data_IF_884552752536
#
_entry.id   IF_884552752536
#
_cell.length_a   1.000
_cell.length_b   1.000
_cell.length_c   1.000
_cell.angle_alpha   90.00
_cell.angle_beta   90.00
_cell.angle_gamma   90.00
#
_symmetry.space_group_name_H-M   'P 1'
#
loop_
_entity.id
_entity.type
_entity.pdbx_description
1 polymer ?
#
# COMPACT_ATOMS: atom_id res chain seq x y z
N UNK A 1 6.36 -12.29 -20.49
CA UNK A 1 7.68 -12.00 -19.84
C UNK A 1 9.01 -11.22 -19.87
N UNK A 2 9.25 -9.77 -19.64
CA UNK A 2 10.44 -8.95 -19.69
C UNK A 2 10.73 -8.35 -18.70
N UNK A 3 11.82 -9.42 -18.02
CA UNK A 3 11.72 -9.06 -16.52
C UNK A 3 13.22 -9.21 -16.52
N UNK A 4 14.34 -8.75 -17.15
CA UNK A 4 15.73 -8.84 -17.05
C UNK A 4 16.60 -7.72 -17.54
N UNK A 5 16.05 -7.13 -18.73
CA UNK A 5 16.88 -5.95 -19.21
C UNK A 5 15.73 -4.49 -19.85
N UNK A 6 14.06 -4.69 -20.21
CA UNK A 6 13.69 -4.06 -20.87
C UNK A 6 12.23 -3.70 -20.28
N UNK A 7 11.97 -3.83 -19.05
CA UNK A 7 10.90 -3.00 -18.40
C UNK A 7 11.00 -1.55 -18.66
N UNK A 8 11.77 -0.53 -18.66
CA UNK A 8 11.90 0.92 -19.34
C UNK A 8 11.59 0.88 -20.55
N UNK A 9 11.37 0.13 -21.71
CA UNK A 9 10.95 -0.03 -22.91
C UNK A 9 9.39 -0.43 -22.99
N UNK A 10 8.84 -1.04 -21.62
CA UNK A 10 7.69 -1.09 -21.75
C UNK A 10 6.86 -0.10 -21.11
N UNK A 11 7.18 0.53 -20.31
CA UNK A 11 6.69 1.44 -19.54
C UNK A 11 6.03 2.65 -20.39
N UNK A 12 4.53 2.29 -19.85
CA UNK A 12 3.89 3.83 -20.69
C UNK A 12 2.69 3.71 -19.53
N UNK A 13 3.26 5.39 -19.05
CA UNK A 13 2.47 6.29 -17.51
C UNK A 13 1.46 6.33 -18.33
N UNK A 14 0.87 6.78 -19.24
CA UNK A 14 -0.12 7.04 -19.74
C UNK A 14 -1.54 5.84 -19.67
N UNK A 15 -0.92 4.82 -19.33
CA UNK A 15 -1.45 3.70 -19.27
C UNK A 15 -2.03 3.08 -18.15
N UNK A 16 -0.60 3.83 -17.09
CA UNK A 16 -1.27 3.51 -15.19
C UNK A 16 -2.36 3.99 -15.19
N UNK A 17 -3.24 2.79 -13.67
CA UNK A 17 -4.40 3.36 -13.44
C UNK A 17 -4.43 3.05 -12.21
N UNK A 18 -4.85 3.63 -11.40
CA UNK A 18 -5.15 3.44 -9.71
C UNK A 18 -6.74 2.58 -9.68
N UNK A 19 -6.50 1.43 -9.17
CA UNK A 19 -7.92 0.56 -9.18
C UNK A 19 -8.32 1.04 -7.40
N UNK A 20 -9.20 1.16 -6.66
CA UNK A 20 -9.60 0.95 -5.30
C UNK A 20 -10.65 0.10 -5.50
N UNK A 21 -10.10 -0.89 -4.32
CA UNK A 21 -11.54 -1.91 -4.04
C UNK A 21 -12.05 -1.91 -2.64
N UNK A 22 -12.94 -2.11 -2.25
CA UNK A 22 -13.11 -2.17 -0.89
C UNK A 22 -13.03 -3.07 -0.46
N UNK A 23 -12.24 -3.76 -0.55
CA UNK A 23 -11.90 -5.00 -0.15
C UNK A 23 -10.35 -5.25 0.20
N UNK A 24 -9.81 -6.48 0.56
CA UNK A 24 -8.47 -6.35 0.65
C UNK A 24 -8.29 -7.66 -0.61
N UNK A 25 -7.42 -6.77 -1.66
CA UNK A 25 -7.07 -7.20 -2.58
C UNK A 25 -6.33 -8.14 -2.93
N UNK A 26 -5.64 -9.66 -2.97
CA UNK A 26 -4.92 -10.56 -2.46
C UNK A 26 -3.56 -10.69 -3.24
N UNK A 27 -2.59 -10.15 -2.99
CA UNK A 27 -1.60 -10.78 -3.06
C UNK A 27 -0.24 -10.07 -3.06
N UNK A 28 0.65 -10.11 -2.17
CA UNK A 28 2.26 -9.19 -1.86
C UNK A 28 1.72 -7.30 -1.74
N UNK A 29 1.03 -7.40 -0.74
CA UNK A 29 1.11 -5.97 0.20
C UNK A 29 2.80 -5.31 0.14
N UNK A 30 2.56 -4.16 -0.90
CA UNK A 30 4.16 -3.53 -0.44
C UNK A 30 4.43 -2.06 -0.06
N UNK A 31 3.18 -1.70 0.54
CA UNK A 31 3.25 -0.37 1.12
C UNK A 31 2.07 -0.44 2.05
N UNK A 32 1.94 0.32 2.72
CA UNK A 32 0.29 0.39 4.12
C UNK A 32 0.52 2.17 4.47
N UNK A 33 -0.70 2.91 4.75
CA UNK A 33 -1.06 3.57 5.32
C UNK A 33 -1.91 3.52 6.31
N UNK A 34 -1.75 4.05 7.47
CA UNK A 34 -2.33 4.12 8.91
C UNK A 34 -3.23 5.95 8.66
N UNK A 35 -4.39 5.45 8.70
CA UNK A 35 -4.70 7.21 8.29
C UNK A 35 -5.96 7.41 9.58
N UNK A 36 -6.08 8.28 10.30
CA UNK A 36 -7.11 8.69 11.53
C UNK A 36 -8.02 9.02 10.40
N UNK A 37 -9.57 9.13 10.51
CA UNK A 37 -10.60 9.05 9.88
C UNK A 37 -11.35 10.45 9.58
N UNK A 38 -10.54 11.26 10.67
CA UNK A 38 -10.71 12.85 10.39
C UNK A 38 -9.30 13.52 9.57
N UNK A 39 -8.31 12.86 8.84
CA UNK A 39 -7.49 13.11 8.51
C UNK A 39 -7.90 12.90 6.84
N UNK A 40 -8.57 11.55 6.68
CA UNK A 40 -9.08 10.99 4.89
C UNK A 40 -8.70 11.85 3.99
N UNK A 41 -9.34 12.91 4.11
CA UNK A 41 -9.62 14.39 3.13
C UNK A 41 -8.15 15.28 2.72
N UNK A 42 -7.93 14.97 4.06
CA UNK A 42 -6.28 15.73 3.60
C UNK A 42 -5.73 14.96 3.55
N UNK A 43 -5.01 13.23 3.82
CA UNK A 43 -4.62 12.68 3.04
C UNK A 43 -4.52 12.31 1.41
N UNK A 44 -6.01 11.49 1.02
CA UNK A 44 -6.53 12.03 -0.38
C UNK A 44 -5.93 13.07 -1.32
N UNK A 45 -6.17 14.68 -0.29
CA UNK A 45 -5.55 16.00 -1.55
C UNK A 45 -4.28 15.86 -0.96
N UNK A 46 -3.18 15.47 -0.31
CA UNK A 46 -2.11 14.98 -0.41
C UNK A 46 -1.63 14.10 -1.28
N UNK A 47 -1.83 13.09 -1.15
CA UNK A 47 -1.79 11.74 -2.27
C UNK A 47 -1.57 12.06 -4.04
N UNK A 48 -3.06 12.47 -3.61
CA UNK A 48 -3.34 13.21 -5.16
C UNK A 48 -2.77 14.20 -6.05
N UNK A 49 -1.91 15.30 -5.24
CA UNK A 49 -0.83 16.05 -5.59
C UNK A 49 0.70 15.79 -5.59
N UNK A 50 1.02 14.47 -5.36
CA UNK A 50 2.23 13.67 -4.99
C UNK A 50 2.98 13.43 -6.54
N UNK A 51 3.06 14.74 -7.10
CA UNK A 51 3.89 14.05 -8.58
C UNK A 51 4.92 14.17 -8.64
N UNK A 52 5.76 14.13 -7.24
CA UNK A 52 7.07 14.40 -7.10
C UNK A 52 7.54 12.86 -5.76
N UNK A 53 9.08 12.94 -6.12
CA UNK A 53 9.07 11.75 -4.85
C UNK A 53 9.30 12.18 -3.36
N UNK A 54 9.37 13.17 -3.81
CA UNK A 54 9.92 14.47 -2.42
C UNK A 54 8.47 14.60 -1.80
N UNK A 55 7.20 14.99 -2.83
CA UNK A 55 6.09 14.84 -2.00
C UNK A 55 5.64 13.41 -1.97
N UNK A 56 5.77 12.70 -2.68
CA UNK A 56 5.22 11.49 -2.25
C UNK A 56 6.15 10.78 -0.53
N UNK A 57 7.35 11.52 -0.40
CA UNK A 57 7.92 11.03 0.59
C UNK A 57 7.56 12.27 1.90
N UNK A 58 6.71 12.93 1.91
CA UNK A 58 5.97 13.62 2.60
C UNK A 58 4.63 12.99 2.78
N UNK A 59 4.17 12.69 1.98
CA UNK A 59 2.81 11.40 2.23
C UNK A 59 3.00 10.56 3.23
N UNK A 60 4.38 9.95 2.55
CA UNK A 60 4.88 8.36 3.59
C UNK A 60 5.56 8.91 5.09
N UNK A 61 6.12 10.08 5.40
CA UNK A 61 6.21 10.81 6.34
C UNK A 61 5.52 10.73 7.13
N UNK A 62 4.11 11.43 7.01
CA UNK A 62 2.85 11.19 7.73
C UNK A 62 1.96 10.32 7.72
N UNK A 63 1.76 9.04 6.78
CA UNK A 63 1.07 8.40 7.02
C UNK A 63 1.44 6.77 7.04
N UNK A 64 2.81 6.22 6.21
CA UNK A 64 3.21 5.66 5.54
C UNK A 64 3.52 4.64 7.36
N UNK A 65 3.41 3.27 7.15
CA UNK A 65 3.82 2.31 8.15
C UNK A 65 5.14 1.70 7.65
N UNK A 66 5.87 1.83 8.24
CA UNK A 66 7.31 1.30 7.95
C UNK A 66 7.68 -0.15 8.61
N UNK A 67 8.50 -0.84 8.33
CA UNK A 67 8.84 -1.76 8.89
C UNK A 67 9.32 -1.73 10.19
N UNK A 68 9.43 -0.86 10.30
CA UNK A 68 10.58 -0.24 11.96
C UNK A 68 9.26 0.25 12.80
N UNK A 69 7.92 0.50 12.59
CA UNK A 69 7.24 1.62 13.04
C UNK A 69 6.80 -0.35 14.46
N UNK A 70 6.73 0.74 15.90
CA UNK A 70 6.75 -0.11 16.63
C UNK A 70 5.73 -0.87 16.54
N UNK A 71 4.74 -0.53 16.23
CA UNK A 71 3.08 -1.48 15.98
C UNK A 71 2.83 -1.88 14.82
N UNK A 72 3.72 -1.99 13.31
CA UNK A 72 3.87 -2.13 12.20
C UNK A 72 3.29 -3.95 12.09
N UNK A 73 3.57 -5.18 13.25
CA UNK A 73 2.79 -6.27 13.44
C UNK A 73 1.19 -6.16 13.74
N UNK A 74 1.11 -5.11 14.35
CA UNK A 74 -0.03 -4.73 15.03
C UNK A 74 -1.04 -4.39 13.76
N UNK A 75 -0.17 -3.71 12.61
CA UNK A 75 -1.34 -3.43 11.51
C UNK A 75 -0.81 -4.02 10.65
N UNK A 76 0.11 -5.00 10.60
CA UNK A 76 -0.18 -5.55 9.31
C UNK A 76 -0.65 -6.60 9.77
N UNK A 77 -1.01 -7.46 10.76
CA UNK A 77 -1.99 -8.79 11.22
C UNK A 77 -3.47 -7.99 10.86
N UNK A 78 -3.47 -6.87 11.34
CA UNK A 78 -5.32 -6.43 11.04
C UNK A 78 -5.64 -6.71 9.99
N UNK A 79 -5.70 -6.63 8.55
CA UNK A 79 -5.65 -7.25 7.39
C UNK A 79 -6.70 -8.60 7.45
N UNK A 80 -5.25 -9.53 8.15
CA UNK A 80 -5.62 -11.04 8.39
C UNK A 80 -6.89 -11.01 9.48
N UNK A 81 -6.98 -10.43 10.08
CA UNK A 81 -8.28 -10.30 10.99
C UNK A 81 -9.27 -10.20 10.82
N UNK A 82 -9.51 -9.12 9.62
CA UNK A 82 -10.60 -8.40 9.38
C UNK A 82 -11.03 -9.38 7.98
N UNK A 83 -10.39 -10.30 6.89
CA UNK A 83 -10.29 -11.10 6.20
C UNK A 83 -10.79 -12.68 6.89
N UNK A 84 -10.87 -12.70 8.35
CA UNK A 84 -11.13 -13.82 9.04
C UNK A 84 -12.42 -13.35 9.33
N UNK A 85 -12.95 -12.15 10.14
CA UNK A 85 -14.30 -11.90 9.97
C UNK A 85 -15.60 -12.07 8.83
N UNK A 86 -14.84 -11.47 7.91
CA UNK A 86 -15.82 -11.15 7.03
C UNK A 86 -15.78 -12.17 5.35
N UNK A 87 -14.60 -12.77 5.15
CA UNK A 87 -14.67 -13.98 4.72
C UNK A 87 -13.56 -14.88 5.17
N UNK A 88 -13.78 -16.18 6.30
CA UNK A 88 -13.28 -16.75 6.20
C UNK A 88 -12.68 -17.85 5.91
N UNK A 89 -13.14 -18.00 4.88
CA UNK A 89 -13.14 -19.35 3.74
C UNK A 89 -11.99 -18.85 2.68
N UNK A 90 -12.02 -17.76 2.35
CA UNK A 90 -10.56 -16.96 1.90
C UNK A 90 -9.48 -16.53 2.49
N UNK A 91 -9.60 -16.25 4.02
CA UNK A 91 -8.54 -15.79 4.72
C UNK A 91 -7.17 -16.32 4.72
N UNK A 92 -6.37 -15.47 4.47
CA UNK A 92 -4.82 -16.04 4.12
C UNK A 92 -4.06 -15.20 5.38
N UNK A 93 -2.51 -15.68 5.18
CA UNK A 93 -1.70 -14.53 6.20
C UNK A 93 -0.86 -13.76 5.04
N UNK A 94 -0.60 -12.52 5.12
CA UNK A 94 -0.12 -12.31 4.78
C UNK A 94 1.52 -12.32 4.40
N UNK A 95 2.53 -12.23 3.59
CA UNK A 95 3.69 -12.48 3.50
C UNK A 95 4.63 -10.60 3.87
N UNK A 96 4.92 -10.61 4.39
CA UNK A 96 5.86 -9.22 4.13
C UNK A 96 7.30 -9.28 4.13
N UNK A 97 7.94 -10.50 2.66
CA UNK A 97 8.62 -10.21 2.19
C UNK A 97 8.67 -9.52 1.02
N UNK A 98 7.86 -8.55 0.77
CA UNK A 98 7.96 -7.90 -0.12
C UNK A 98 7.28 -6.46 0.44
N UNK A 99 7.61 -6.36 1.19
CA UNK A 99 7.14 -4.84 1.90
C UNK A 99 8.32 -4.12 1.83
N UNK A 100 7.90 -2.90 1.05
CA UNK A 100 9.16 -1.88 0.73
C UNK A 100 9.18 -1.12 2.17
N UNK A 101 11.01 -0.78 2.26
CA UNK A 101 11.40 0.25 3.75
C UNK A 101 11.39 1.33 3.22
N UNK A 102 10.27 2.09 2.35
CA UNK A 102 10.44 3.32 1.73
C UNK A 102 11.52 4.23 2.95
#
# INVERSE_FOLDING_TARGET
MAFLFGESLSYKPEKDSLTVYPEIAGSYPNFIFDINSDELELFEKTLLTASSEEKFDEVVLKWGVRRTHPQFWQIFHDFTQWQREQNPIDAGVFDANRYENL
#
